data_IF_050583030163
#
_entry.id   IF_050583030163
#
_cell.length_a   1.000
_cell.length_b   1.000
_cell.length_c   1.000
_cell.angle_alpha   90.00
_cell.angle_beta   90.00
_cell.angle_gamma   90.00
#
_symmetry.space_group_name_H-M   'P 1'
#
loop_
_entity.id
_entity.type
_entity.pdbx_description
1 polymer ?
#
# COMPACT_ATOMS: atom_id res chain seq x y z
N UNK A 1 -19.95 -18.63 -29.68
CA UNK A 1 -19.27 -18.02 -28.63
C UNK A 1 -18.61 -16.56 -29.05
N UNK A 2 -19.17 -15.77 -28.63
CA UNK A 2 -18.53 -14.27 -28.80
C UNK A 2 -17.86 -13.75 -28.04
N UNK A 3 -16.78 -13.86 -29.10
CA UNK A 3 -15.10 -13.34 -28.08
C UNK A 3 -15.71 -11.46 -28.22
N UNK A 4 -16.09 -11.00 -26.89
CA UNK A 4 -16.19 -10.13 -26.49
C UNK A 4 -15.19 -8.82 -26.97
N UNK A 5 -15.30 -7.87 -27.56
CA UNK A 5 -14.13 -7.17 -28.00
C UNK A 5 -13.68 -6.56 -26.82
N UNK A 6 -11.79 -6.57 -26.78
CA UNK A 6 -10.99 -6.07 -26.03
C UNK A 6 -11.82 -4.85 -25.55
N UNK A 7 -12.22 -4.31 -24.16
CA UNK A 7 -12.27 -2.94 -23.93
C UNK A 7 -11.33 -2.04 -24.11
N UNK A 8 -11.87 -1.17 -25.08
CA UNK A 8 -11.14 -0.14 -26.08
C UNK A 8 -10.02 1.29 -25.01
N UNK A 9 -11.06 0.99 -23.84
CA UNK A 9 -10.31 2.00 -22.48
C UNK A 9 -8.76 1.59 -21.81
N UNK A 10 -8.00 1.84 -21.97
CA UNK A 10 -6.84 1.56 -21.21
C UNK A 10 -6.77 1.05 -19.97
N UNK A 11 -5.93 0.18 -18.85
CA UNK A 11 -6.20 -0.15 -18.27
C UNK A 11 -6.26 0.34 -16.94
N UNK A 12 -4.96 1.65 -16.66
CA UNK A 12 -4.49 2.23 -15.70
C UNK A 12 -6.08 3.07 -15.72
N UNK A 13 -6.85 3.43 -16.67
CA UNK A 13 -7.86 4.37 -17.26
C UNK A 13 -9.33 3.17 -15.84
N UNK A 14 -9.46 2.43 -16.46
CA UNK A 14 -10.34 1.62 -15.59
C UNK A 14 -10.43 1.14 -14.40
N UNK A 15 -8.73 1.13 -13.76
CA UNK A 15 -8.37 0.60 -12.76
C UNK A 15 -8.77 1.98 -11.78
N UNK A 16 -8.23 3.11 -12.46
CA UNK A 16 -8.33 4.45 -11.39
C UNK A 16 -10.25 4.78 -11.10
N UNK A 17 -10.42 4.14 -12.34
CA UNK A 17 -12.72 4.45 -12.10
C UNK A 17 -13.07 3.48 -11.35
N UNK A 18 -12.68 2.16 -10.99
CA UNK A 18 -12.95 1.19 -10.53
C UNK A 18 -12.48 1.69 -8.71
N UNK A 19 -11.52 1.87 -8.63
CA UNK A 19 -10.43 1.84 -7.01
C UNK A 19 -11.21 3.11 -6.53
N UNK A 20 -11.78 4.03 -7.19
CA UNK A 20 -12.34 5.60 -6.81
C UNK A 20 -13.21 5.21 -5.13
N UNK A 21 -14.28 4.47 -5.10
CA UNK A 21 -15.06 4.35 -4.08
C UNK A 21 -14.00 3.98 -2.72
N UNK A 22 -13.56 2.98 -3.51
CA UNK A 22 -12.53 1.94 -2.01
C UNK A 22 -11.43 2.95 -1.52
N UNK A 23 -10.41 3.87 -2.35
CA UNK A 23 -9.73 4.76 -1.90
C UNK A 23 -10.70 5.83 -1.32
N UNK A 24 -12.20 6.59 -1.51
CA UNK A 24 -12.95 6.59 -0.39
C UNK A 24 -12.98 6.70 0.50
N UNK A 25 -13.59 5.23 0.85
CA UNK A 25 -13.52 4.41 1.59
C UNK A 25 -12.42 4.03 2.67
N UNK A 26 -11.60 3.86 2.14
CA UNK A 26 -10.36 3.71 2.87
C UNK A 26 -9.79 4.96 3.87
N UNK A 27 -10.14 6.44 3.27
CA UNK A 27 -9.61 7.51 3.40
C UNK A 27 -11.03 7.95 4.96
N UNK A 28 -12.07 7.15 4.67
CA UNK A 28 -13.19 7.70 5.02
C UNK A 28 -13.60 6.71 6.31
N UNK A 29 -12.13 6.04 6.72
CA UNK A 29 -12.43 5.27 8.22
C UNK A 29 -12.00 6.15 9.28
N UNK A 30 -12.04 7.63 9.23
CA UNK A 30 -11.94 8.58 10.46
C UNK A 30 -10.76 8.26 11.65
N UNK A 31 -10.23 7.53 11.24
CA UNK A 31 -8.92 7.04 11.89
C UNK A 31 -7.63 7.81 11.44
N UNK A 32 -7.36 7.71 9.89
CA UNK A 32 -6.03 8.20 9.50
C UNK A 32 -6.54 10.25 10.00
N UNK A 33 -8.16 10.81 9.76
CA UNK A 33 -8.42 12.46 10.77
C UNK A 33 -7.95 12.35 11.24
N UNK A 34 -8.33 11.60 12.59
CA UNK A 34 -8.21 11.68 14.11
C UNK A 34 -6.60 11.77 14.53
N UNK A 35 -5.42 10.96 13.84
CA UNK A 35 -4.25 10.69 14.02
C UNK A 35 -3.60 12.22 13.25
N UNK A 36 -4.01 12.84 11.98
CA UNK A 36 -3.45 13.99 11.39
C UNK A 36 -4.28 14.98 12.53
N UNK A 37 -5.10 14.90 13.05
CA UNK A 37 -5.83 16.04 13.81
C UNK A 37 -4.59 16.01 15.17
N UNK A 38 -4.31 14.95 15.47
CA UNK A 38 -3.68 15.07 16.89
C UNK A 38 -4.38 14.19 18.01
N UNK A 39 -5.50 13.59 17.66
CA UNK A 39 -6.95 13.60 18.63
C UNK A 39 -6.37 11.65 18.99
N UNK A 40 -5.57 11.17 18.52
CA UNK A 40 -5.52 10.05 18.86
C UNK A 40 -3.45 10.48 19.40
N UNK A 41 -3.62 9.21 20.37
CA UNK A 41 -1.80 9.07 21.36
C UNK A 41 -1.11 8.85 20.25
N UNK A 42 0.22 9.09 20.21
CA UNK A 42 1.20 8.55 19.32
C UNK A 42 1.34 7.09 19.34
N UNK A 43 1.35 6.18 20.15
CA UNK A 43 1.24 5.22 20.21
C UNK A 43 -0.05 4.12 19.80
N UNK A 44 -1.27 5.11 18.90
CA UNK A 44 -2.37 4.61 17.86
C UNK A 44 -1.35 5.00 16.48
N UNK A 45 -0.41 5.64 16.96
CA UNK A 45 0.14 6.14 15.04
C UNK A 45 1.33 4.89 15.08
N UNK A 46 2.13 4.76 16.34
CA UNK A 46 2.94 3.90 16.16
C UNK A 46 2.27 2.13 15.95
N UNK A 47 0.70 1.94 16.56
CA UNK A 47 0.41 0.84 16.12
C UNK A 47 0.08 0.90 14.64
N UNK A 48 -0.48 1.95 13.79
CA UNK A 48 -0.49 2.25 12.24
C UNK A 48 0.59 1.52 11.68
N UNK A 49 1.81 1.87 12.52
CA UNK A 49 3.47 1.78 11.85
C UNK A 49 3.72 0.28 11.34
N UNK A 50 3.28 -0.23 12.79
CA UNK A 50 3.56 -1.79 12.86
C UNK A 50 2.92 -2.74 12.12
N UNK A 51 1.45 -2.30 12.14
CA UNK A 51 0.63 -2.91 11.02
C UNK A 51 1.26 -2.69 9.70
N UNK A 52 1.88 -1.96 8.74
CA UNK A 52 2.27 -1.37 8.09
C UNK A 52 3.28 -2.13 8.03
N UNK A 53 4.17 -2.24 8.74
CA UNK A 53 5.58 -3.08 8.86
C UNK A 53 5.15 -4.74 8.00
N UNK A 54 4.34 -5.33 8.60
CA UNK A 54 4.42 -6.45 8.79
C UNK A 54 3.43 -6.68 6.80
N UNK A 55 2.61 -5.96 6.33
CA UNK A 55 1.79 -6.20 5.17
C UNK A 55 3.58 -5.77 3.98
N UNK A 56 4.20 -4.40 4.49
CA UNK A 56 5.38 -4.39 3.69
C UNK A 56 6.27 -4.99 3.87
N UNK A 57 6.95 -6.27 4.85
CA UNK A 57 7.90 -7.23 5.03
C UNK A 57 7.24 -8.11 3.86
N UNK A 58 6.15 -8.96 3.77
CA UNK A 58 5.30 -10.09 2.93
C UNK A 58 5.44 -9.15 1.53
N UNK A 59 5.18 -7.80 1.37
CA UNK A 59 5.05 -7.13 0.23
C UNK A 59 6.21 -7.45 -0.54
N UNK A 60 7.20 -6.69 0.14
CA UNK A 60 8.78 -6.60 -0.21
C UNK A 60 9.63 -8.07 -0.03
N UNK A 61 9.59 -9.12 0.09
CA UNK A 61 9.94 -10.83 0.62
C UNK A 61 9.14 -10.98 -1.40
N UNK A 62 7.46 -10.53 -1.52
CA UNK A 62 7.15 -10.96 -2.81
C UNK A 62 8.09 -9.86 -4.49
N UNK A 63 8.37 -8.74 -3.39
CA UNK A 63 8.80 -8.44 -4.51
C UNK A 63 10.32 -8.64 -4.92
N UNK A 64 11.33 -8.77 -4.16
CA UNK A 64 12.86 -9.73 -3.66
C UNK A 64 12.21 -10.74 -4.64
N UNK A 65 11.05 -11.95 -4.95
CA UNK A 65 11.04 -13.20 -6.12
C UNK A 65 10.47 -12.50 -7.27
N UNK A 66 9.85 -11.91 -7.39
CA UNK A 66 9.16 -10.65 -8.51
C UNK A 66 9.90 -10.16 -9.56
N UNK A 67 11.41 -9.86 -8.88
CA UNK A 67 11.98 -9.01 -9.41
C UNK A 67 12.81 -9.51 -10.71
N UNK A 68 12.65 -11.08 -10.97
CA UNK A 68 13.00 -11.86 -11.94
C UNK A 68 11.98 -12.56 -12.79
N UNK A 69 10.52 -11.54 -12.32
CA UNK A 69 9.58 -12.22 -13.49
C UNK A 69 9.91 -10.99 -14.61
N UNK A 70 9.18 -11.42 -15.77
CA UNK A 70 9.06 -11.06 -16.59
C UNK A 70 8.38 -9.98 -16.99
N UNK A 71 7.37 -9.91 -16.06
CA UNK A 71 5.90 -9.27 -16.20
C UNK A 71 6.21 -8.46 -14.56
N UNK A 72 5.96 -9.02 -13.84
CA UNK A 72 6.23 -8.34 -12.60
C UNK A 72 7.41 -7.67 -12.14
N UNK A 73 8.73 -7.96 -12.93
CA UNK A 73 10.08 -7.26 -12.64
C UNK A 73 10.16 -5.98 -12.68
N UNK A 74 9.53 -5.59 -13.91
CA UNK A 74 9.06 -4.09 -14.16
C UNK A 74 8.35 -2.69 -13.27
N UNK A 75 7.63 -3.83 -12.58
CA UNK A 75 7.12 -3.28 -11.33
C UNK A 75 7.90 -3.23 -9.97
N UNK A 76 8.87 -3.48 -9.98
CA UNK A 76 9.61 -3.47 -8.63
C UNK A 76 10.85 -2.17 -8.65
N UNK A 77 10.48 -1.45 -7.92
CA UNK A 77 11.04 -0.27 -7.76
C UNK A 77 12.16 -0.17 -6.31
N UNK A 78 13.23 -0.08 -6.13
CA UNK A 78 13.95 0.01 -5.09
C UNK A 78 13.67 1.50 -4.73
N UNK A 79 13.00 2.39 -5.28
CA UNK A 79 13.02 3.81 -5.13
C UNK A 79 12.01 3.83 -3.87
N UNK A 80 10.32 2.95 -3.91
CA UNK A 80 9.43 2.58 -3.44
C UNK A 80 10.10 1.59 -2.21
N UNK A 81 11.08 1.36 -2.09
CA UNK A 81 10.80 0.38 -0.77
C UNK A 81 11.23 0.80 0.51
N UNK A 82 9.79 0.40 1.30
CA UNK A 82 9.68 1.22 2.70
C UNK A 82 9.88 0.24 3.95
N UNK A 83 10.41 -0.94 4.13
CA UNK A 83 10.43 -1.33 5.58
C UNK A 83 12.06 -1.32 5.96
N UNK A 84 12.86 -0.71 5.35
CA UNK A 84 13.78 0.19 6.10
C UNK A 84 13.33 1.25 7.34
N UNK A 85 12.72 2.31 6.40
CA UNK A 85 11.74 2.93 6.70
C UNK A 85 10.82 3.28 8.18
N UNK A 86 10.08 1.84 7.76
CA UNK A 86 9.16 1.61 8.86
C UNK A 86 10.23 0.97 9.94
N UNK A 87 10.72 0.50 9.72
CA UNK A 87 12.04 -0.22 10.83
C UNK A 87 12.40 0.87 11.47
N UNK A 88 13.56 1.61 11.29
CA UNK A 88 13.95 3.20 11.68
C UNK A 88 12.56 3.93 12.67
N UNK A 89 11.45 4.46 12.07
CA UNK A 89 10.56 4.84 12.83
C UNK A 89 9.90 4.22 13.81
N UNK A 90 9.42 3.38 13.80
CA UNK A 90 8.88 1.52 15.13
C UNK A 90 10.17 2.05 15.93
N UNK A 91 11.53 1.75 15.94
CA UNK A 91 12.29 2.00 17.20
C UNK A 91 12.68 3.66 17.82
N UNK A 92 11.98 4.72 16.61
CA UNK A 92 12.11 6.17 16.89
C UNK A 92 10.40 5.88 18.25
N UNK A 93 9.40 5.38 17.86
CA UNK A 93 8.34 6.00 18.61
C UNK A 93 8.44 4.80 19.44
N UNK A 94 8.98 3.57 19.67
CA UNK A 94 8.37 2.48 20.32
C UNK A 94 9.62 2.18 21.60
N UNK A 95 10.92 2.39 21.09
CA UNK A 95 12.38 2.18 21.22
C UNK A 95 12.85 1.14 20.87
N UNK A 96 14.12 0.78 21.41
CA UNK A 96 14.87 -0.18 20.51
C UNK A 96 13.89 -1.84 20.27
N UNK A 97 14.13 -2.47 18.99
CA UNK A 97 13.74 -3.58 19.13
C UNK A 97 12.22 -3.80 19.47
N UNK A 98 11.30 -2.76 19.23
CA UNK A 98 9.90 -3.10 19.96
C UNK A 98 9.27 -4.54 19.56
N UNK A 99 8.42 -4.86 20.20
CA UNK A 99 7.82 -5.86 19.87
C UNK A 99 6.40 -5.32 19.46
N UNK A 100 6.29 -6.43 18.36
CA UNK A 100 4.98 -6.09 16.98
C UNK A 100 4.67 -7.42 17.43
N UNK A 101 3.23 -7.06 17.19
CA UNK A 101 1.71 -8.37 16.77
C UNK A 101 1.40 -7.67 15.79
N UNK A 102 0.65 -8.56 14.78
CA UNK A 102 0.15 -8.36 13.58
C UNK A 102 -1.68 -8.30 14.30
N UNK A 103 -2.41 -7.31 14.53
CA UNK A 103 -3.33 -7.52 14.09
C UNK A 103 -4.42 -8.41 13.46
N UNK A 104 -5.87 -9.19 14.27
CA UNK A 104 -6.34 -10.14 12.74
C UNK A 104 -6.38 -10.00 11.64
N UNK A 105 -6.99 -8.82 10.80
CA UNK A 105 -7.21 -8.06 10.07
C UNK A 105 -5.81 -7.93 8.84
N UNK A 106 -4.90 -7.55 9.97
CA UNK A 106 -3.03 -7.45 9.10
C UNK A 106 -2.56 -8.72 8.91
N UNK A 107 -3.02 -10.03 9.88
CA UNK A 107 -2.83 -11.18 9.78
C UNK A 107 -3.53 -11.70 8.45
N UNK A 108 -4.64 -11.80 8.44
CA UNK A 108 -5.44 -12.11 7.30
C UNK A 108 -4.58 -11.38 5.64
N UNK A 109 -4.40 -9.87 5.88
CA UNK A 109 -3.61 -9.28 4.79
C UNK A 109 -2.61 -10.20 3.96
N UNK A 110 -1.39 -9.98 5.12
CA UNK A 110 -0.46 -10.85 5.46
C UNK A 110 -0.29 -12.52 4.81
N UNK A 111 -1.62 -12.95 5.22
CA UNK A 111 -1.59 -14.49 4.55
C UNK A 111 -2.55 -14.36 3.06
N UNK A 112 -3.14 -13.45 2.68
CA UNK A 112 -2.99 -13.25 1.22
C UNK A 112 -2.35 -12.75 0.34
N UNK A 113 -1.71 -11.71 1.15
CA UNK A 113 0.09 -11.70 0.24
C UNK A 113 0.99 -12.61 -0.29
N UNK A 114 1.05 -14.03 0.75
CA UNK A 114 1.83 -14.73 0.72
C UNK A 114 1.26 -15.77 -0.19
N UNK A 115 -0.15 -16.07 -0.33
CA UNK A 115 -0.65 -17.24 -1.09
C UNK A 115 -1.02 -16.50 -2.43
N UNK A 116 -0.66 -15.25 -3.10
CA UNK A 116 -0.47 -15.06 -4.36
C UNK A 116 0.26 -14.29 -4.83
N UNK A 117 0.70 -13.29 -4.04
CA UNK A 117 2.46 -12.72 -4.92
C UNK A 117 3.34 -12.73 -5.13
N UNK A 118 3.98 -14.29 -4.84
CA UNK A 118 4.87 -14.97 -4.80
C UNK A 118 5.17 -15.63 -6.17
N UNK A 119 4.03 -15.94 -6.80
CA UNK A 119 4.29 -16.89 -8.14
C UNK A 119 2.80 -16.12 -9.28
N UNK A 120 2.22 -15.35 -8.56
CA UNK A 120 1.33 -14.53 -9.89
C UNK A 120 1.78 -12.86 -10.16
N UNK A 121 2.01 -12.57 -10.87
CA UNK A 121 2.38 -11.28 -11.78
C UNK A 121 1.69 -10.37 -11.21
N UNK A 122 0.40 -10.59 -12.20
CA UNK A 122 -0.61 -9.94 -11.79
C UNK A 122 -1.40 -9.70 -10.43
N UNK A 123 -1.27 -10.58 -9.52
CA UNK A 123 -1.70 -10.63 -7.89
C UNK A 123 -0.72 -9.53 -7.05
N UNK A 124 0.63 -9.49 -7.61
CA UNK A 124 1.71 -9.00 -7.42
C UNK A 124 1.76 -7.49 -7.63
N UNK A 125 1.29 -6.99 -8.70
CA UNK A 125 1.04 -5.56 -9.14
C UNK A 125 -0.13 -5.14 -8.76
N UNK A 126 -1.00 -5.55 -8.17
CA UNK A 126 -2.30 -5.63 -7.97
C UNK A 126 -1.55 -5.15 -6.05
N UNK A 127 -1.53 -5.58 -5.28
CA UNK A 127 -1.22 -4.89 -4.03
C UNK A 127 -0.30 -4.01 -3.70
N UNK A 128 1.06 -4.20 -5.09
CA UNK A 128 2.02 -3.41 -5.28
C UNK A 128 1.32 -1.63 -5.33
N UNK A 129 0.46 -2.02 -6.75
CA UNK A 129 -0.43 -0.52 -7.21
C UNK A 129 -1.44 0.03 -5.51
N UNK A 130 -1.80 -0.72 -5.25
CA UNK A 130 -2.65 -0.14 -3.83
C UNK A 130 -2.02 0.46 -2.89
N UNK A 131 -0.92 -0.45 -2.56
CA UNK A 131 -0.36 0.17 -1.08
C UNK A 131 1.04 1.43 -1.99
N UNK A 132 1.98 1.35 -2.91
CA UNK A 132 2.68 2.57 -2.88
C UNK A 132 1.85 3.63 -4.10
N UNK A 133 1.06 3.68 -4.47
CA UNK A 133 0.32 4.95 -5.46
C UNK A 133 -0.74 5.14 -4.17
N UNK A 134 -0.82 4.49 -3.12
CA UNK A 134 -1.91 5.16 -1.92
C UNK A 134 -0.80 5.83 -1.29
N UNK A 135 0.48 5.07 -0.57
CA UNK A 135 1.17 6.22 0.15
C UNK A 135 1.72 7.69 -0.78
N UNK A 136 2.42 7.07 -2.07
CA UNK A 136 2.61 8.24 -2.64
C UNK A 136 1.45 9.20 -2.70
N UNK A 137 0.40 9.50 -2.34
CA UNK A 137 -0.67 10.38 -2.33
C UNK A 137 -0.76 10.82 -0.64
N UNK A 138 -0.74 10.14 0.35
CA UNK A 138 -1.10 10.10 1.74
C UNK A 138 0.64 10.83 2.07
N UNK A 139 1.27 10.90 1.59
CA UNK A 139 2.75 11.25 1.98
C UNK A 139 2.93 12.32 1.73
N UNK A 140 2.43 13.06 0.37
CA UNK A 140 2.39 14.54 0.31
C UNK A 140 1.15 15.24 1.83
N UNK A 141 0.51 14.58 2.26
CA UNK A 141 -0.82 15.38 2.71
C UNK A 141 -0.47 14.74 4.99
N UNK A 142 -0.63 13.34 4.54
CA UNK A 142 -0.93 12.81 5.62
C UNK A 142 0.59 12.68 6.49
N UNK A 143 1.31 12.48 5.94
CA UNK A 143 2.93 12.66 6.51
C UNK A 143 3.20 13.81 7.47
N UNK A 144 3.27 15.14 6.70
CA UNK A 144 3.28 16.43 7.17
C UNK A 144 2.47 16.87 8.44
N UNK A 145 1.23 16.12 8.21
CA UNK A 145 -0.09 16.23 9.38
C UNK A 145 0.56 15.59 10.56
N UNK A 146 0.94 14.14 10.53
CA UNK A 146 1.32 13.14 11.20
C UNK A 146 3.06 13.90 12.10
N UNK A 147 3.97 14.39 11.29
CA UNK A 147 4.88 14.97 11.67
C UNK A 147 4.69 16.21 12.47
N UNK A 148 3.71 17.29 12.10
CA UNK A 148 2.96 18.30 13.31
C UNK A 148 2.53 17.56 14.29
N UNK A 149 1.59 16.88 14.18
CA UNK A 149 0.75 16.20 15.17
C UNK A 149 1.51 15.51 16.98
N UNK A 150 2.45 15.15 16.19
CA UNK A 150 3.74 13.87 17.09
C UNK A 150 4.85 14.84 17.61
N UNK A 151 5.48 15.96 16.91
CA UNK A 151 6.37 16.82 16.92
C UNK A 151 7.95 15.83 16.30
N UNK A 152 7.31 15.17 15.02
CA UNK A 152 8.06 14.43 14.14
C UNK A 152 9.34 15.20 13.80
N UNK A 153 10.39 15.10 13.83
CA UNK A 153 11.24 15.73 12.42
C UNK A 153 12.71 14.57 12.20
N UNK A 154 12.13 14.32 11.05
CA UNK A 154 13.10 13.01 10.18
C UNK A 154 12.59 12.21 10.70
N UNK A 155 12.94 10.81 11.63
CA UNK A 155 12.88 9.55 12.61
C UNK A 155 11.26 9.72 13.28
N UNK A 156 10.71 8.42 12.72
CA UNK A 156 9.44 8.46 13.39
C UNK A 156 8.50 8.53 12.65
N UNK A 157 8.33 9.34 10.99
CA UNK A 157 7.74 9.18 9.76
C UNK A 157 8.07 9.32 8.38
N UNK A 158 9.62 8.49 8.39
CA UNK A 158 10.48 8.35 7.04
C UNK A 158 9.35 7.37 6.19
N UNK A 159 8.89 6.40 6.80
CA UNK A 159 7.72 5.85 5.68
C UNK A 159 6.90 6.60 4.99
N UNK A 160 6.57 7.89 5.25
CA UNK A 160 6.29 9.16 4.00
C UNK A 160 7.13 9.26 3.33
N UNK A 161 8.08 9.49 3.11
CA UNK A 161 9.10 10.27 2.56
C UNK A 161 9.77 9.28 1.76
N UNK A 162 9.85 9.49 0.51
CA UNK A 162 10.51 8.81 -0.81
C UNK A 162 11.33 9.73 -1.21
N UNK A 163 12.60 9.51 -0.76
CA UNK A 163 13.48 10.31 -1.57
C UNK A 163 14.10 10.72 -2.54
N UNK A 164 13.78 11.29 -3.47
CA UNK A 164 14.23 11.37 -5.31
C UNK A 164 13.15 10.87 -6.16
N UNK A 165 11.85 10.58 -5.40
CA UNK A 165 10.02 10.33 -6.03
C UNK A 165 9.94 11.79 -6.30
N UNK A 166 9.65 11.95 -7.30
CA UNK A 166 8.08 12.71 -7.84
C UNK A 166 7.10 12.25 -7.77
N UNK A 167 5.80 12.42 -6.63
CA UNK A 167 4.72 11.47 -6.81
C UNK A 167 3.48 11.84 -7.82
N UNK A 168 3.61 12.80 -8.34
CA UNK A 168 2.40 13.40 -9.88
C UNK A 168 3.79 12.56 -10.89
N UNK A 169 5.04 12.35 -11.00
CA UNK A 169 5.68 11.95 -12.38
C UNK A 169 5.77 10.21 -11.89
N UNK A 170 5.94 9.93 -10.87
CA UNK A 170 5.95 8.22 -10.39
C UNK A 170 4.60 7.91 -10.81
N UNK A 171 3.21 8.61 -10.67
CA UNK A 171 1.96 8.18 -11.12
C UNK A 171 1.97 7.79 -12.36
N UNK A 172 2.37 8.66 -12.66
CA UNK A 172 2.20 8.54 -14.77
C UNK A 172 3.43 7.52 -15.14
N UNK A 173 4.48 7.32 -14.87
CA UNK A 173 5.41 6.17 -15.11
C UNK A 173 4.25 4.79 -14.97
N UNK A 174 3.89 4.64 -13.47
CA UNK A 174 3.01 3.72 -13.17
C UNK A 174 2.22 3.14 -14.17
N UNK A 175 1.62 4.14 -14.34
CA UNK A 175 0.07 4.21 -14.96
C UNK A 175 0.42 3.52 -16.67
N UNK A 176 1.74 4.15 -16.82
CA UNK A 176 2.17 4.13 -18.60
C UNK A 176 2.62 2.67 -18.53
N UNK A 177 3.42 2.07 -17.42
CA UNK A 177 4.07 0.62 -17.34
C UNK A 177 2.59 -0.70 -17.09
N UNK A 178 1.57 0.24 -16.30
CA UNK A 178 0.05 -0.48 -16.22
C UNK A 178 -0.40 -1.01 -18.12
N UNK A 179 -0.27 0.35 -18.81
CA UNK A 179 -0.99 0.17 -20.12
C UNK A 179 -0.05 -0.93 -21.13
N UNK A 180 1.19 -0.93 -20.44
CA UNK A 180 1.99 -1.56 -21.39
C UNK A 180 2.18 -3.25 -21.38
N UNK A 181 1.15 -3.51 -19.80
CA UNK A 181 1.52 -4.94 -19.73
C UNK A 181 1.06 -5.87 -20.25
N UNK A 182 1.46 -6.58 -20.75
CA UNK A 182 0.49 -7.93 -21.90
C UNK A 182 -0.25 -8.94 -20.80
N UNK A 183 -1.38 -8.53 -20.34
CA UNK A 183 -2.12 -9.32 -19.11
C UNK A 183 -2.91 -10.40 -20.22
N UNK A 184 -3.18 -11.88 -19.93
CA UNK A 184 -4.48 -12.34 -20.79
C UNK A 184 -5.23 -11.76 -20.36
N UNK A 185 -6.46 -12.02 -21.06
CA UNK A 185 -7.74 -11.08 -20.45
C UNK A 185 -7.98 -12.01 -19.08
N UNK A 186 -7.92 -13.19 -18.96
CA UNK A 186 -7.90 -13.76 -17.67
C UNK A 186 -7.28 -13.16 -16.09
N UNK A 187 -5.67 -13.16 -16.35
CA UNK A 187 -4.92 -12.30 -15.47
C UNK A 187 -5.07 -10.80 -15.44
N UNK A 188 -6.20 -10.54 -16.55
CA UNK A 188 -6.67 -8.88 -16.58
C UNK A 188 -8.04 -8.75 -15.68
N UNK A 189 -8.59 -9.84 -15.48
CA UNK A 189 -9.76 -9.77 -15.07
C UNK A 189 -9.77 -9.80 -13.37
N UNK A 190 -8.19 -10.87 -13.01
CA UNK A 190 -8.11 -11.42 -11.90
C UNK A 190 -7.37 -10.30 -11.36
N UNK A 191 -6.48 -9.34 -12.06
CA UNK A 191 -5.35 -7.75 -11.43
C UNK A 191 -6.82 -7.03 -10.83
N UNK A 192 -7.46 -6.63 -11.93
CA UNK A 192 -9.12 -6.12 -11.09
C UNK A 192 -9.62 -6.30 -9.98
N UNK A 193 -10.05 -7.82 -9.92
CA UNK A 193 -10.56 -8.50 -8.24
C UNK A 193 -9.46 -8.68 -7.28
N UNK A 194 -7.85 -8.50 -7.54
CA UNK A 194 -7.49 -8.55 -6.96
C UNK A 194 -7.01 -6.96 -6.09
N UNK A 195 -7.24 -5.84 -7.24
CA UNK A 195 -6.64 -5.05 -6.60
C UNK A 195 -7.76 -4.44 -5.63
N UNK A 196 -9.46 -4.87 -5.90
CA UNK A 196 -10.67 -4.55 -4.94
C UNK A 196 -10.19 -5.14 -3.81
N UNK A 197 -9.71 -6.62 -3.67
CA UNK A 197 -9.54 -7.45 -2.67
C UNK A 197 -8.36 -6.42 -1.50
N UNK A 198 -7.17 -6.43 -2.35
CA UNK A 198 -6.28 -5.55 -1.48
C UNK A 198 -6.70 -4.13 -1.01
N UNK A 199 -7.69 -3.20 -1.55
CA UNK A 199 -8.43 -2.39 -1.12
C UNK A 199 -9.24 -2.92 0.19
N UNK A 200 -9.83 -3.50 -0.05
CA UNK A 200 -10.88 -4.52 1.30
C UNK A 200 -10.13 -4.60 2.59
N UNK A 201 -8.71 -5.51 2.39
CA UNK A 201 -7.74 -6.13 3.25
C UNK A 201 -7.60 -4.61 3.88
N UNK A 202 -6.80 -3.58 2.98
CA UNK A 202 -6.66 -2.31 3.51
C UNK A 202 -7.74 -1.75 4.72
N UNK A 203 -8.97 -1.52 3.93
CA UNK A 203 -10.09 -0.83 5.00
C UNK A 203 -10.52 -1.57 6.39
N UNK A 204 -10.02 -3.16 6.21
CA UNK A 204 -10.68 -3.96 7.19
C UNK A 204 -9.21 -3.57 8.02
N UNK A 205 -8.16 -3.53 8.26
CA UNK A 205 -7.06 -2.84 8.84
C UNK A 205 -6.91 -1.84 9.49
N UNK A 206 -7.58 -0.85 8.67
CA UNK A 206 -7.72 0.26 9.35
C UNK A 206 -8.85 0.34 10.44
N UNK A 207 -10.09 -0.14 9.64
CA UNK A 207 -11.55 -0.15 10.95
C UNK A 207 -10.92 -0.95 11.95
N UNK A 208 -10.01 -2.14 11.90
CA UNK A 208 -9.54 -2.69 13.26
C UNK A 208 -8.77 -1.89 14.01
N UNK A 209 -8.00 -0.73 13.85
CA UNK A 209 -6.83 0.04 14.54
C UNK A 209 -8.09 1.33 14.73
N UNK A 210 -8.96 2.01 14.22
CA UNK A 210 -10.00 2.51 14.93
C UNK A 210 -11.10 1.50 15.68
N UNK A 211 -11.15 0.88 15.90
CA UNK A 211 -11.73 0.14 16.77
C UNK A 211 -10.95 -0.09 18.18
N UNK A 212 -9.70 -0.39 17.95
CA UNK A 212 -8.98 -0.23 19.20
C UNK A 212 -8.60 0.47 19.49
N UNK A 213 -8.58 1.69 19.10
CA UNK A 213 -8.17 3.25 19.59
C UNK A 213 -9.57 3.71 19.76
N UNK A 214 -10.43 4.07 19.49
CA UNK A 214 -11.57 4.57 20.17
C UNK A 214 -11.97 4.57 21.55
#
# INVERSE_FOLDING_TARGET
>A
MTLADPPTEALSVRLRAGTRMDHDAAQGSGFLDALAAGRLPRLAYADLAAQHWFIYESLEQAAAVMADDPVAGAFVFPELTRLPALTDDLETLLGPRPRRTPLPATSEYCARLRAVSFDRPWAFIAHHYTRYLGDLSGGQYLGPAIAKAYGLDGAGHRFFVFEGVSPPAFRTRYRELLDQVAFTPDDEENFLAEVAEAYRLNIAVLRELKERWQ
#
